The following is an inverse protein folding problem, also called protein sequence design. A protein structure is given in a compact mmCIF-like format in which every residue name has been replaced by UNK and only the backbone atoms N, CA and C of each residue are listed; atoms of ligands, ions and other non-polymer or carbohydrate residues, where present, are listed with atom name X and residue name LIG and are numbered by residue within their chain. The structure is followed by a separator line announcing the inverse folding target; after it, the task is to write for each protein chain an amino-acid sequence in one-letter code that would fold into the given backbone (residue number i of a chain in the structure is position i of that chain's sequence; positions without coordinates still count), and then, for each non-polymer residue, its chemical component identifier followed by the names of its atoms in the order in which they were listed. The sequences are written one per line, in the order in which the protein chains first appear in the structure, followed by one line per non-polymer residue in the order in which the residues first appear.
data_IF_971209629479
#
_entry.id   IF_971209629479
#
_cell.length_a   1.000
_cell.length_b   1.000
_cell.length_c   1.000
_cell.angle_alpha   90.00
_cell.angle_beta   90.00
_cell.angle_gamma   90.00
#
_symmetry.space_group_name_H-M   'P 1'
#
loop_
_entity.id
_entity.type
_entity.pdbx_description
1 polymer ?
#
# COMPACT_ATOMS: atom_id res chain seq x y z
N UNK A 1 -6.15 9.83 0.89
CA UNK A 1 -5.30 9.33 1.74
C UNK A 1 -6.02 8.46 3.00
N UNK A 2 -5.73 6.84 2.49
CA UNK A 2 -6.12 6.09 3.89
C UNK A 2 -5.06 5.01 4.05
N UNK A 3 -5.07 4.48 4.89
CA UNK A 3 -4.24 3.44 5.44
C UNK A 3 -4.13 1.88 6.09
N UNK A 4 -4.04 0.66 6.13
CA UNK A 4 -4.25 -0.26 6.47
C UNK A 4 -3.25 -0.74 7.27
N UNK A 5 -3.28 -0.32 8.43
CA UNK A 5 -2.12 -1.21 9.39
C UNK A 5 -2.08 -2.97 9.60
N UNK A 6 -1.16 -3.07 9.38
CA UNK A 6 -1.69 -5.26 9.75
C UNK A 6 -0.82 -5.46 10.93
N UNK A 7 -2.05 -5.65 11.98
CA UNK A 7 -1.94 -6.15 13.19
C UNK A 7 -1.88 -7.50 13.22
N UNK A 8 -0.48 -8.40 13.77
CA UNK A 8 -0.28 -9.62 13.63
C UNK A 8 -0.56 -9.96 15.24
N UNK A 9 -1.17 -10.77 15.52
CA UNK A 9 -1.76 -11.29 16.95
C UNK A 9 -0.49 -12.16 17.53
N UNK A 10 0.86 -12.47 16.89
CA UNK A 10 1.39 -13.86 17.25
C UNK A 10 2.47 -13.26 17.77
N UNK A 11 2.93 -12.01 17.96
CA UNK A 11 3.97 -10.61 18.90
C UNK A 11 3.07 -9.99 20.03
N UNK A 12 2.87 -10.79 21.03
CA UNK A 12 2.83 -9.87 22.21
C UNK A 12 3.28 -8.76 22.28
N UNK A 13 3.13 -7.31 22.30
CA UNK A 13 3.62 -6.33 22.39
C UNK A 13 4.51 -6.18 21.39
N UNK A 14 4.50 -5.82 20.01
CA UNK A 14 5.53 -5.42 19.02
C UNK A 14 5.20 -4.04 18.74
N UNK A 15 6.34 -3.53 19.81
CA UNK A 15 6.98 -1.88 19.10
C UNK A 15 7.40 -1.91 17.29
N UNK A 16 6.37 -2.34 16.49
CA UNK A 16 6.82 -2.62 15.22
C UNK A 16 6.90 -1.23 14.67
N UNK A 17 8.27 -0.79 14.20
CA UNK A 17 8.75 0.32 13.69
C UNK A 17 8.33 0.19 11.65
N UNK A 18 8.21 1.16 10.82
CA UNK A 18 8.16 1.24 9.74
C UNK A 18 9.77 1.35 9.36
N UNK A 19 9.82 0.79 8.42
CA UNK A 19 11.29 0.61 7.71
C UNK A 19 11.38 1.40 6.06
N UNK A 20 10.78 0.43 5.27
CA UNK A 20 10.86 0.74 4.05
C UNK A 20 9.62 0.25 2.85
N UNK A 21 8.98 1.10 2.07
CA UNK A 21 8.03 0.80 1.14
C UNK A 21 8.78 -0.95 0.57
N UNK A 22 7.82 -1.81 -0.07
CA UNK A 22 8.64 -2.60 -0.26
C UNK A 22 7.98 -2.97 -2.22
N UNK A 23 6.88 -2.60 -2.35
CA UNK A 23 6.46 -2.67 -3.94
C UNK A 23 5.19 -1.78 -3.87
N UNK A 24 5.24 -1.12 -5.04
CA UNK A 24 4.26 0.34 -5.25
C UNK A 24 3.28 -0.37 -6.45
N UNK A 25 1.83 -0.37 -6.58
CA UNK A 25 1.16 -0.61 -8.18
C UNK A 25 0.86 1.39 -8.20
N UNK A 26 0.51 1.38 -9.66
CA UNK A 26 -0.16 2.84 -10.22
C UNK A 26 -1.57 2.30 -10.99
N UNK A 27 -2.29 2.95 -10.98
CA UNK A 27 -3.96 2.70 -11.22
C UNK A 27 -4.49 3.53 -11.60
N UNK A 28 -5.19 4.21 -12.20
CA UNK A 28 -6.17 4.86 -12.56
C UNK A 28 -7.59 4.76 -12.10
N UNK A 29 -8.58 5.26 -11.18
CA UNK A 29 -9.69 4.84 -10.03
C UNK A 29 -10.69 5.46 -11.41
N UNK A 30 -11.77 5.06 -11.34
CA UNK A 30 -13.58 4.98 -12.07
C UNK A 30 -13.35 6.90 -12.63
N UNK A 31 -12.92 7.39 -11.92
CA UNK A 31 -12.73 8.92 -12.61
C UNK A 31 -11.46 9.46 -13.44
N UNK A 32 -10.79 8.55 -13.78
CA UNK A 32 -9.24 8.50 -14.23
C UNK A 32 -8.14 9.11 -13.38
N UNK A 33 -7.81 9.18 -12.50
CA UNK A 33 -7.39 9.87 -11.39
C UNK A 33 -6.38 8.55 -10.81
N UNK A 34 -5.22 9.20 -10.90
CA UNK A 34 -4.22 8.45 -10.07
C UNK A 34 -4.30 7.63 -8.90
N UNK A 35 -4.18 6.69 -8.80
CA UNK A 35 -4.05 6.12 -7.45
C UNK A 35 -3.14 5.23 -7.30
N UNK A 36 -2.24 5.43 -6.09
CA UNK A 36 -0.90 4.77 -5.72
C UNK A 36 -1.12 3.55 -4.51
N UNK A 37 -0.95 2.73 -4.49
CA UNK A 37 -1.06 1.71 -3.48
C UNK A 37 0.13 0.87 -3.29
N UNK A 38 0.72 0.99 -2.28
CA UNK A 38 2.20 0.51 -1.80
C UNK A 38 1.60 -0.09 -0.31
N UNK A 39 3.11 -1.37 -0.26
CA UNK A 39 2.93 -2.45 0.85
C UNK A 39 4.43 -1.78 1.30
N UNK A 40 4.16 -1.28 2.40
CA UNK A 40 5.07 -1.24 3.72
C UNK A 40 6.05 -2.49 4.69
N UNK A 41 6.97 -2.27 4.56
CA UNK A 41 7.42 -2.95 5.55
C UNK A 41 7.96 -2.85 6.97
N UNK A 42 8.05 -3.42 8.02
CA UNK A 42 8.82 -3.30 9.47
C UNK A 42 9.95 -3.54 9.06
N UNK A 43 11.03 -2.82 10.32
CA UNK A 43 12.47 -3.49 10.46
C UNK A 43 12.46 -4.83 10.57
N UNK A 44 11.53 -5.78 10.43
CA UNK A 44 12.05 -7.36 10.31
C UNK A 44 11.42 -7.77 9.05
N UNK A 45 11.22 -7.29 8.40
CA UNK A 45 10.69 -7.43 6.87
C UNK A 45 9.31 -8.04 6.65
N UNK A 46 8.78 -7.57 7.46
CA UNK A 46 6.98 -8.00 7.39
C UNK A 46 6.13 -6.59 7.12
N UNK A 47 5.02 -7.70 6.55
CA UNK A 47 4.12 -6.51 6.47
C UNK A 47 4.23 -5.29 7.38
N UNK A 48 3.77 -4.59 7.27
CA UNK A 48 3.45 -3.43 8.45
C UNK A 48 2.28 -2.41 8.36
N UNK A 49 2.32 -2.39 6.65
CA UNK A 49 1.49 -1.43 5.80
C UNK A 49 0.87 -1.46 5.15
N UNK A 50 -0.80 -0.99 3.93
CA UNK A 50 -0.73 -1.23 2.97
C UNK A 50 -1.44 0.29 3.10
N UNK A 51 -0.57 1.11 2.12
CA UNK A 51 -0.90 2.72 2.17
C UNK A 51 -1.71 2.74 0.28
N UNK A 52 -2.79 3.62 0.11
CA UNK A 52 -3.56 4.34 -0.79
C UNK A 52 -3.75 5.02 -0.31
N UNK A 53 -3.10 5.69 -1.98
CA UNK A 53 -3.42 7.11 -2.26
C UNK A 53 -3.88 7.53 -3.54
N UNK A 54 -5.31 8.35 -3.38
CA UNK A 54 -5.68 8.72 -4.95
C UNK A 54 -5.70 10.25 -4.56
N UNK A 55 -4.78 10.81 -5.44
CA UNK A 55 -3.95 12.25 -5.67
C UNK A 55 -4.74 13.12 -5.84
N UNK A 56 -5.54 13.40 -5.54
CA UNK A 56 -7.24 14.49 -5.84
C UNK A 56 -7.25 14.49 -4.28
N UNK A 57 -7.10 13.58 -3.25
CA UNK A 57 -8.14 13.51 -1.97
C UNK A 57 -9.28 13.08 -2.04
N UNK A 58 -10.17 13.04 -3.01
CA UNK A 58 -11.23 12.40 -3.13
C UNK A 58 -11.42 10.86 -2.45
N UNK A 59 -12.51 9.95 -1.90
CA UNK A 59 -12.54 8.96 -2.01
C UNK A 59 -12.50 7.84 -3.19
N UNK A 60 -12.19 6.74 -2.99
CA UNK A 60 -11.57 5.73 -3.42
C UNK A 60 -13.03 5.17 -4.31
N UNK A 61 -13.22 5.12 -5.38
CA UNK A 61 -14.71 4.37 -5.61
C UNK A 61 -14.20 3.38 -5.75
N UNK A 62 -13.12 2.65 -6.91
CA UNK A 62 -12.82 1.48 -6.68
C UNK A 62 -11.74 0.65 -6.48
N UNK A 63 -11.49 -0.71 -6.22
CA UNK A 63 -10.07 -1.17 -6.06
C UNK A 63 -10.19 -1.63 -8.27
N UNK A 64 -8.83 -1.44 -8.30
CA UNK A 64 -8.46 -2.10 -10.09
C UNK A 64 -8.73 -3.82 -10.29
N UNK A 65 -9.55 -4.15 -11.10
CA UNK A 65 -8.32 -5.66 -11.46
C UNK A 65 -7.27 -5.54 -11.96
N UNK A 66 -7.36 -7.40 -11.44
CA UNK A 66 -5.73 -7.57 -11.53
C UNK A 66 -5.12 -7.63 -12.88
N UNK A 67 -5.91 -7.45 -14.30
CA UNK A 67 -4.90 -6.33 -15.01
C UNK A 67 -5.05 -5.14 -15.09
N UNK A 68 -5.79 -3.95 -14.67
CA UNK A 68 -5.34 -2.76 -14.56
C UNK A 68 -4.36 -2.06 -14.09
N UNK A 69 -3.20 -3.08 -13.41
CA UNK A 69 -2.54 -2.61 -12.97
C UNK A 69 -1.04 -3.26 -13.05
N UNK A 70 0.11 -2.58 -13.13
CA UNK A 70 1.47 -3.47 -13.14
C UNK A 70 1.94 -3.36 -12.29
N UNK A 71 2.62 -4.60 -11.35
CA UNK A 71 3.72 -4.49 -10.28
C UNK A 71 4.91 -3.86 -10.92
N UNK A 72 5.57 -3.01 -10.38
CA UNK A 72 6.52 -2.49 -11.05
C UNK A 72 7.61 -2.96 -10.03
N UNK A 73 8.49 -3.69 -10.59
CA UNK A 73 9.89 -4.36 -9.84
C UNK A 73 10.98 -2.87 -9.89
N UNK A 74 11.00 -2.27 -8.81
CA UNK A 74 12.00 -1.44 -8.16
C UNK A 74 12.73 -2.49 -7.96
N UNK A 75 13.78 -2.30 -8.59
CA UNK A 75 15.56 -2.63 -8.10
C UNK A 75 15.94 -1.84 -7.01
N UNK A 76 16.14 -2.44 -6.29
CA UNK A 76 17.17 -1.93 -4.95
C UNK A 76 18.84 -1.91 -5.26
#
# INVERSE_FOLDING_TARGET
MGSIRFIQSVCKNTNRQFSRKWKEVQFYDDDGVLVLASILLDKNGWAFELEIWKTNFNPLIRFPKKHEFDIKNSSF
#
